data_IF_094224809529
#
_entry.id   IF_094224809529
#
_cell.length_a   1.000
_cell.length_b   1.000
_cell.length_c   1.000
_cell.angle_alpha   90.00
_cell.angle_beta   90.00
_cell.angle_gamma   90.00
#
_symmetry.space_group_name_H-M   'P 1'
#
loop_
_entity.id
_entity.type
_entity.pdbx_description
1 polymer ?
#
# COMPACT_ATOMS: atom_id res chain seq x y z
N UNK A 1 -25.97 26.34 9.68
CA UNK A 1 -25.55 25.87 8.33
C UNK A 1 -24.57 24.57 8.71
N UNK A 2 -24.70 23.46 7.91
CA UNK A 2 -23.98 22.55 8.58
C UNK A 2 -21.80 22.73 8.47
N UNK A 3 -21.19 21.94 8.95
CA UNK A 3 -19.67 22.16 8.71
C UNK A 3 -19.50 22.07 7.30
N UNK A 4 -18.61 22.35 6.64
CA UNK A 4 -18.30 21.93 5.25
C UNK A 4 -16.92 20.94 5.16
N UNK A 5 -17.11 19.52 5.44
CA UNK A 5 -16.18 18.73 5.75
C UNK A 5 -15.53 18.04 4.55
N UNK A 6 -16.36 18.27 3.05
CA UNK A 6 -15.57 18.15 2.08
C UNK A 6 -14.45 18.95 2.03
N UNK A 7 -14.93 20.24 2.18
CA UNK A 7 -13.96 21.31 1.47
C UNK A 7 -12.63 21.15 2.97
N UNK A 8 -12.78 21.00 3.70
CA UNK A 8 -11.89 20.62 4.59
C UNK A 8 -11.09 19.68 4.81
N UNK A 9 -11.52 18.48 4.85
CA UNK A 9 -11.02 17.11 4.60
C UNK A 9 -9.84 17.46 2.73
N UNK A 10 -10.25 18.04 2.21
CA UNK A 10 -9.86 18.46 0.76
C UNK A 10 -8.88 19.39 1.31
N UNK A 11 -9.16 20.20 1.68
CA UNK A 11 -7.68 21.18 2.13
C UNK A 11 -6.83 20.84 2.95
N UNK A 12 -7.44 20.06 3.96
CA UNK A 12 -6.37 19.59 4.55
C UNK A 12 -5.11 18.10 4.13
N UNK A 13 -5.63 17.57 3.21
CA UNK A 13 -5.17 17.01 2.54
C UNK A 13 -4.07 17.73 1.26
N UNK A 14 -4.25 18.71 0.80
CA UNK A 14 -3.27 19.61 -0.16
C UNK A 14 -2.69 19.91 0.79
N UNK A 15 -3.00 20.75 1.95
CA UNK A 15 -2.14 21.13 2.94
C UNK A 15 -0.81 19.94 3.45
N UNK A 16 -1.38 18.98 3.67
CA UNK A 16 -0.50 17.85 4.24
C UNK A 16 0.49 17.14 2.72
N UNK A 17 0.04 17.41 1.55
CA UNK A 17 0.48 16.89 -0.02
C UNK A 17 1.85 18.38 -0.13
N UNK A 18 1.51 19.62 -0.09
CA UNK A 18 2.35 20.62 0.24
C UNK A 18 3.28 20.95 0.85
N UNK A 19 3.11 20.40 2.19
CA UNK A 19 3.88 20.18 3.78
C UNK A 19 5.23 18.57 2.85
N UNK A 20 4.59 17.67 2.50
CA UNK A 20 5.56 16.73 2.37
C UNK A 20 6.26 16.76 1.20
N UNK A 21 5.59 17.44 -0.07
CA UNK A 21 6.57 17.95 -0.81
C UNK A 21 7.46 18.91 -0.60
N UNK A 22 7.51 20.03 0.03
CA UNK A 22 8.38 20.85 0.70
C UNK A 22 9.46 20.24 1.53
N UNK A 23 9.18 19.04 2.41
CA UNK A 23 10.60 18.35 2.61
C UNK A 23 11.18 17.71 1.90
N UNK A 24 10.48 16.85 0.93
CA UNK A 24 10.91 16.40 -0.21
C UNK A 24 11.98 17.20 -1.15
N UNK A 25 11.66 18.42 -1.58
CA UNK A 25 12.18 19.63 -2.31
C UNK A 25 13.88 19.80 -1.40
N UNK A 26 13.40 19.82 -0.12
CA UNK A 26 14.86 20.30 0.70
C UNK A 26 15.86 19.00 0.34
N UNK A 27 14.81 17.72 0.25
CA UNK A 27 15.82 16.15 0.23
C UNK A 27 16.14 16.44 -0.98
N UNK A 28 15.84 16.81 -2.02
CA UNK A 28 16.10 16.28 -3.39
C UNK A 28 16.84 17.61 -3.45
N UNK A 29 16.76 18.99 -2.96
CA UNK A 29 18.17 19.38 -3.36
C UNK A 29 19.59 19.14 -2.46
N UNK A 30 19.43 18.60 -1.00
CA UNK A 30 20.15 18.35 -0.68
C UNK A 30 21.22 17.13 -1.47
N UNK A 31 20.47 16.30 -1.98
CA UNK A 31 21.23 15.27 -3.10
C UNK A 31 21.49 15.65 -4.03
N UNK A 32 21.35 16.71 -4.29
CA UNK A 32 22.30 17.69 -5.69
C UNK A 32 23.46 17.91 -5.67
N UNK A 33 24.10 18.03 -4.09
CA UNK A 33 25.52 18.34 -3.44
C UNK A 33 26.34 17.24 -4.05
N UNK A 34 27.42 17.65 -4.55
CA UNK A 34 28.74 16.93 -5.06
C UNK A 34 29.43 16.34 -3.55
N UNK A 35 29.33 16.75 -2.43
CA UNK A 35 30.41 16.62 -1.88
C UNK A 35 30.00 15.06 -0.61
N UNK A 36 31.02 14.48 -0.75
CA UNK A 36 31.02 13.50 0.36
C UNK A 36 31.35 13.94 1.67
N UNK A 37 30.11 13.86 2.39
CA UNK A 37 30.03 14.32 4.48
C UNK A 37 31.51 13.92 4.78
N UNK A 38 32.11 14.93 5.39
CA UNK A 38 33.65 14.58 5.69
C UNK A 38 33.65 13.46 6.71
N UNK A 39 32.33 13.09 7.88
CA UNK A 39 32.43 11.58 8.53
C UNK A 39 32.09 10.14 7.64
N UNK A 40 32.06 10.40 6.68
CA UNK A 40 31.74 9.18 5.80
C UNK A 40 33.42 9.44 4.41
N UNK A 41 34.43 9.81 4.97
CA UNK A 41 35.68 9.84 4.07
C UNK A 41 36.35 8.95 4.64
N UNK A 42 36.70 7.98 3.89
CA UNK A 42 37.31 6.87 4.22
C UNK A 42 36.43 5.26 4.21
N UNK A 43 35.15 5.64 4.82
CA UNK A 43 34.08 4.52 4.32
C UNK A 43 33.29 4.17 3.62
N UNK A 44 33.09 5.02 2.80
CA UNK A 44 32.51 4.96 1.12
C UNK A 44 33.85 5.22 0.21
N UNK A 45 33.44 4.60 -1.07
CA UNK A 45 34.34 5.32 -2.10
C UNK A 45 33.34 5.91 -2.55
N UNK A 46 33.85 7.09 -3.75
CA UNK A 46 33.36 8.28 -4.56
C UNK A 46 32.53 7.53 -5.39
N UNK A 47 33.00 6.34 -5.80
CA UNK A 47 31.67 5.52 -7.17
C UNK A 47 30.82 5.50 -6.48
N UNK A 48 30.40 4.45 -5.55
CA UNK A 48 29.46 3.83 -4.58
C UNK A 48 28.55 5.50 -3.99
N UNK A 49 29.32 6.61 -3.67
CA UNK A 49 28.74 7.65 -3.37
C UNK A 49 28.10 8.21 -4.73
N UNK A 50 28.38 8.03 -5.84
CA UNK A 50 27.75 8.82 -6.94
C UNK A 50 26.90 7.73 -7.52
N UNK A 51 27.19 6.58 -7.28
CA UNK A 51 26.20 5.73 -7.62
C UNK A 51 25.17 5.60 -6.54
N UNK A 52 24.91 5.60 -5.32
CA UNK A 52 24.05 5.92 -4.39
C UNK A 52 23.09 7.29 -4.51
N UNK A 53 23.66 8.43 -4.81
CA UNK A 53 23.02 9.76 -5.37
C UNK A 53 22.51 9.35 -6.73
N UNK A 54 22.85 8.78 -7.49
CA UNK A 54 21.99 8.56 -8.63
C UNK A 54 20.74 8.26 -8.91
N UNK A 55 21.00 6.89 -7.92
CA UNK A 55 20.14 5.89 -7.60
C UNK A 55 18.83 6.97 -6.62
N UNK A 56 19.18 7.73 -5.58
CA UNK A 56 18.57 8.59 -4.84
C UNK A 56 17.90 9.37 -5.62
N UNK A 57 18.45 10.21 -6.65
CA UNK A 57 17.78 10.93 -7.24
C UNK A 57 16.70 10.48 -8.28
N UNK A 58 17.09 9.05 -8.87
CA UNK A 58 16.07 8.84 -9.59
C UNK A 58 14.80 8.73 -9.12
N UNK A 59 14.74 8.15 -7.90
CA UNK A 59 13.84 7.52 -7.29
C UNK A 59 13.06 8.42 -6.60
N UNK A 60 13.57 9.76 -6.39
CA UNK A 60 12.96 10.75 -5.89
C UNK A 60 11.85 11.69 -7.03
N UNK A 61 12.80 11.27 -8.17
CA UNK A 61 11.97 12.32 -9.03
C UNK A 61 10.47 11.93 -9.28
N UNK A 62 10.67 10.49 -9.58
CA UNK A 62 9.47 9.26 -9.15
C UNK A 62 8.57 9.54 -8.56
N UNK A 63 9.41 9.74 -7.22
CA UNK A 63 8.13 9.90 -5.95
C UNK A 63 7.42 11.38 -6.60
N UNK A 64 7.93 12.31 -6.83
CA UNK A 64 7.40 13.54 -7.03
C UNK A 64 6.34 13.71 -7.96
N UNK A 65 6.21 12.65 -9.42
CA UNK A 65 5.52 12.43 -9.86
C UNK A 65 4.03 11.65 -9.86
N UNK A 66 4.80 10.69 -8.84
CA UNK A 66 3.75 9.40 -7.94
C UNK A 66 2.66 10.45 -7.34
N UNK A 67 3.28 10.77 -6.39
CA UNK A 67 2.71 11.67 -5.09
C UNK A 67 2.07 13.09 -5.64
N UNK A 68 1.94 13.59 -7.17
CA UNK A 68 1.19 14.72 -7.75
C UNK A 68 -0.17 13.66 -8.21
N UNK A 69 0.19 12.72 -8.76
CA UNK A 69 -0.93 12.03 -9.78
C UNK A 69 -2.06 11.75 -8.77
N UNK A 70 -1.63 10.97 -7.28
CA UNK A 70 -2.19 10.38 -6.19
C UNK A 70 -3.18 11.71 -5.85
N UNK A 71 -2.33 12.47 -5.44
CA UNK A 71 -3.04 14.07 -4.85
C UNK A 71 -4.40 14.60 -5.54
N UNK A 72 -3.66 14.32 -6.72
CA UNK A 72 -5.22 14.79 -8.11
C UNK A 72 -6.15 13.81 -8.24
N UNK A 73 -6.19 12.45 -8.45
CA UNK A 73 -6.44 11.46 -7.98
C UNK A 73 -7.32 11.10 -7.28
N UNK A 74 -6.41 11.35 -5.93
CA UNK A 74 -7.83 11.53 -4.58
C UNK A 74 -8.90 12.62 -4.17
N UNK A 75 -8.84 14.19 -4.69
CA UNK A 75 -9.04 15.23 -4.78
C UNK A 75 -10.22 14.98 -5.99
N UNK A 76 -9.79 14.36 -7.13
CA UNK A 76 -11.59 13.95 -8.22
C UNK A 76 -11.93 13.01 -7.72
N UNK A 77 -11.66 11.98 -6.56
CA UNK A 77 -12.51 10.68 -5.96
C UNK A 77 -13.42 11.31 -5.23
N UNK A 78 -12.99 12.25 -4.34
CA UNK A 78 -13.64 13.29 -3.54
C UNK A 78 -14.51 13.98 -4.14
N UNK A 79 -14.27 15.29 -5.00
CA UNK A 79 -14.95 16.28 -5.99
C UNK A 79 -15.83 15.61 -6.59
N UNK A 80 -15.91 14.40 -7.32
CA UNK A 80 -16.65 13.94 -8.36
C UNK A 80 -17.58 12.84 -7.53
N UNK A 81 -17.22 12.00 -6.66
CA UNK A 81 -18.56 11.49 -5.63
C UNK A 81 -18.19 9.95 -6.19
N UNK A 82 -16.82 10.03 -6.44
CA UNK A 82 -16.58 8.40 -7.31
C UNK A 82 -16.90 7.29 -6.52
N UNK A 83 -16.52 7.29 -4.88
CA UNK A 83 -16.88 6.46 -3.69
C UNK A 83 -18.33 6.59 -3.65
N UNK A 84 -19.45 7.29 -3.69
CA UNK A 84 -21.05 6.99 -3.93
C UNK A 84 -21.16 6.78 -4.94
N UNK A 85 -20.50 6.71 -6.05
CA UNK A 85 -20.67 5.92 -7.68
C UNK A 85 -20.40 4.66 -7.11
N UNK A 86 -19.28 4.30 -6.82
CA UNK A 86 -18.71 2.69 -6.91
C UNK A 86 -19.62 1.69 -5.55
N UNK A 87 -19.95 2.79 -5.01
CA UNK A 87 -20.99 1.89 -3.85
C UNK A 87 -22.20 1.66 -4.73
N UNK A 88 -22.89 2.63 -5.17
CA UNK A 88 -24.47 2.38 -6.00
C UNK A 88 -24.33 1.22 -7.24
N UNK A 89 -22.81 1.38 -7.66
CA UNK A 89 -22.38 0.43 -8.87
C UNK A 89 -22.24 -1.16 -8.26
N UNK A 90 -21.46 -1.24 -7.32
CA UNK A 90 -21.37 -2.40 -6.28
C UNK A 90 -22.64 -3.57 -6.25
N UNK A 91 -23.81 -2.68 -5.46
CA UNK A 91 -25.18 -3.18 -5.44
C UNK A 91 -25.76 -3.70 -6.49
N UNK A 92 -25.59 -2.89 -7.67
CA UNK A 92 -26.04 -3.10 -9.21
C UNK A 92 -25.42 -4.58 -10.08
N UNK A 93 -24.10 -4.92 -9.63
CA UNK A 93 -23.50 -5.65 -9.63
C UNK A 93 -23.94 -7.22 -9.07
N UNK A 94 -24.19 -6.82 -7.66
CA UNK A 94 -24.98 -7.68 -6.68
C UNK A 94 -26.43 -8.54 -7.29
N UNK A 95 -27.09 -7.46 -7.33
CA UNK A 95 -28.33 -7.69 -8.21
C UNK A 95 -28.30 -8.45 -9.06
N UNK A 96 -27.54 -8.08 -10.56
CA UNK A 96 -26.85 -8.80 -11.65
C UNK A 96 -26.39 -10.31 -11.29
N UNK A 97 -25.59 -10.50 -10.63
CA UNK A 97 -25.15 -11.84 -9.74
C UNK A 97 -26.06 -12.37 -9.17
N UNK A 98 -27.30 -12.27 -8.78
CA UNK A 98 -28.67 -12.88 -8.23
C UNK A 98 -28.33 -13.41 -6.80
N UNK A 99 -27.44 -11.74 -6.21
CA UNK A 99 -27.22 -12.29 -4.65
C UNK A 99 -27.94 -11.17 -4.02
N UNK A 100 -28.34 -11.45 -2.46
CA UNK A 100 -29.39 -10.44 -2.09
C UNK A 100 -28.51 -8.92 -1.25
N UNK A 101 -28.78 -8.20 -2.42
CA UNK A 101 -28.39 -6.49 -1.98
C UNK A 101 -28.69 -6.35 -0.49
N UNK A 102 -29.78 -6.63 -0.54
CA UNK A 102 -29.65 -6.25 1.60
C UNK A 102 -29.25 -6.46 2.65
N UNK A 103 -27.89 -7.67 2.00
CA UNK A 103 -27.01 -7.81 2.90
C UNK A 103 -25.82 -7.08 2.36
N UNK A 104 -25.94 -6.22 3.51
CA UNK A 104 -25.02 -5.14 3.95
C UNK A 104 -23.31 -6.07 4.10
N UNK A 105 -23.50 -7.08 4.22
CA UNK A 105 -22.00 -8.05 3.97
C UNK A 105 -21.71 -7.71 2.84
N UNK A 106 -22.17 -8.64 1.64
CA UNK A 106 -22.47 -8.73 0.50
C UNK A 106 -22.22 -7.80 -0.18
N UNK A 107 -22.82 -6.25 -0.26
CA UNK A 107 -22.80 -5.01 -0.83
C UNK A 107 -21.47 -4.23 -0.16
N UNK A 108 -20.74 -4.68 0.80
CA UNK A 108 -19.20 -4.23 1.49
C UNK A 108 -18.24 -5.01 0.66
N UNK A 109 -18.47 -6.28 0.49
CA UNK A 109 -17.19 -6.76 0.22
C UNK A 109 -17.68 -7.00 -1.34
N UNK A 110 -18.16 -6.74 -2.08
CA UNK A 110 -18.36 -6.28 -3.56
C UNK A 110 -17.69 -4.54 -3.57
N UNK A 111 -17.96 -4.08 -2.99
CA UNK A 111 -17.49 -2.68 -3.34
C UNK A 111 -16.23 -2.80 -2.87
N UNK A 112 -15.18 -3.07 -1.80
CA UNK A 112 -14.20 -3.29 -1.66
C UNK A 112 -13.73 -4.17 -2.43
N UNK A 113 -13.91 -4.82 -2.84
CA UNK A 113 -13.30 -5.88 -3.89
C UNK A 113 -13.34 -5.18 -5.66
N UNK A 114 -14.39 -4.30 -5.60
CA UNK A 114 -13.90 -3.32 -6.99
C UNK A 114 -13.05 -2.26 -6.89
N UNK A 115 -12.96 -1.49 -5.00
CA UNK A 115 -11.79 -0.35 -4.93
C UNK A 115 -10.58 -1.10 -4.90
N UNK A 116 -9.91 -2.41 -4.27
CA UNK A 116 -9.26 -3.18 -4.46
C UNK A 116 -8.90 -3.04 -5.85
N UNK A 117 -9.49 -3.62 -6.68
CA UNK A 117 -9.12 -3.81 -8.24
C UNK A 117 -8.75 -2.96 -9.08
N UNK A 118 -9.53 -1.71 -8.74
CA UNK A 118 -9.52 -0.41 -8.97
C UNK A 118 -8.13 0.21 -8.77
N UNK A 119 -7.91 -0.09 -7.12
CA UNK A 119 -6.67 0.33 -6.93
C UNK A 119 -5.25 0.09 -7.56
N UNK A 120 -5.41 -1.88 -7.64
CA UNK A 120 -3.94 -2.58 -8.45
C UNK A 120 -4.35 -1.97 -10.06
N UNK A 121 -5.30 -1.30 -10.52
CA UNK A 121 -5.10 -0.80 -11.84
C UNK A 121 -4.27 0.36 -12.21
N UNK A 122 -4.77 1.31 -11.10
CA UNK A 122 -4.20 2.78 -10.97
C UNK A 122 -2.46 2.70 -10.45
N UNK A 123 -1.91 1.21 -10.03
CA UNK A 123 -0.67 1.46 -8.88
C UNK A 123 0.17 0.35 -9.65
N UNK A 124 -0.33 -0.47 -10.52
CA UNK A 124 0.19 -1.50 -11.59
C UNK A 124 1.29 -0.91 -12.46
N UNK A 125 1.20 0.38 -13.73
CA UNK A 125 1.62 1.16 -14.24
C UNK A 125 2.91 1.99 -13.60
N UNK A 126 2.96 2.55 -12.31
CA UNK A 126 4.04 3.04 -11.32
C UNK A 126 4.97 1.84 -10.52
N UNK A 127 3.95 1.03 -10.15
CA UNK A 127 4.55 -0.68 -9.53
C UNK A 127 6.25 -1.06 -10.52
N UNK A 128 5.45 -1.18 -11.99
CA UNK A 128 6.19 -1.63 -13.36
C UNK A 128 7.28 -1.14 -12.97
N UNK A 129 6.97 0.65 -13.45
CA UNK A 129 7.94 1.92 -13.57
C UNK A 129 9.20 1.44 -12.52
N UNK A 130 8.46 1.69 -11.49
CA UNK A 130 9.74 1.46 -10.08
C UNK A 130 10.52 0.30 -10.38
N UNK A 131 9.67 -0.90 -10.52
CA UNK A 131 10.32 -2.09 -10.05
C UNK A 131 11.77 -2.80 -11.65
N UNK A 132 10.68 -2.48 -13.14
CA UNK A 132 12.08 -2.53 -14.26
C UNK A 132 12.29 -1.00 -14.98
N UNK A 133 12.11 -0.71 -14.09
CA UNK A 133 13.11 0.93 -15.26
C UNK A 133 14.20 1.07 -13.97
N UNK A 134 13.39 1.82 -12.55
CA UNK A 134 14.10 2.24 -11.79
C UNK A 134 15.34 1.65 -11.39
N UNK A 135 14.55 0.33 -10.30
CA UNK A 135 15.33 -0.44 -9.41
C UNK A 135 16.47 -1.33 -11.09
N UNK A 136 15.70 -1.75 -12.07
CA UNK A 136 16.64 -2.05 -13.11
C UNK A 136 18.05 -1.11 -13.86
N UNK A 137 17.57 -0.11 -13.80
CA UNK A 137 18.67 0.86 -14.20
C UNK A 137 19.69 0.65 -12.83
N UNK A 138 19.59 0.49 -11.91
CA UNK A 138 20.38 0.38 -10.69
C UNK A 138 21.08 -0.62 -10.34
N UNK A 139 20.45 -2.18 -11.10
CA UNK A 139 20.85 -3.14 -10.66
C UNK A 139 20.69 -3.93 -9.98
N UNK A 140 19.68 -3.49 -8.89
CA UNK A 140 18.80 -4.13 -7.86
C UNK A 140 17.93 -4.80 -8.61
N UNK A 141 17.38 -4.86 -9.36
CA UNK A 141 15.90 -5.24 -9.63
C UNK A 141 16.93 -7.05 -9.73
N UNK A 142 15.92 -7.69 -9.11
CA UNK A 142 16.33 -9.16 -9.54
C UNK A 142 15.17 -9.81 -9.84
N UNK A 143 13.88 -9.15 -9.92
CA UNK A 143 12.39 -10.05 -10.05
C UNK A 143 12.22 -9.77 -11.41
N UNK A 144 11.77 -11.05 -11.92
CA UNK A 144 11.81 -11.34 -13.66
C UNK A 144 9.73 -11.01 -13.64
N UNK A 145 9.74 -10.38 -14.69
CA UNK A 145 7.81 -9.80 -15.12
C UNK A 145 7.10 -11.48 -14.84
N UNK A 146 7.32 -12.35 -15.18
CA UNK A 146 6.53 -13.44 -14.78
C UNK A 146 6.79 -13.60 -13.50
N UNK A 147 7.58 -13.47 -12.11
CA UNK A 147 7.76 -13.41 -11.01
C UNK A 147 6.77 -12.50 -10.23
N UNK A 148 6.63 -11.01 -10.73
CA UNK A 148 6.38 -10.36 -10.43
C UNK A 148 4.75 -10.12 -10.12
N UNK A 149 3.95 -10.50 -11.96
CA UNK A 149 2.92 -10.69 -11.74
C UNK A 149 2.22 -12.06 -11.10
N UNK A 150 2.97 -13.15 -10.93
CA UNK A 150 2.50 -14.43 -9.89
C UNK A 150 2.16 -14.15 -8.88
N UNK A 151 3.33 -13.02 -7.88
CA UNK A 151 4.00 -12.75 -7.02
C UNK A 151 2.17 -12.00 -6.35
N UNK A 152 2.16 -10.70 -7.24
CA UNK A 152 1.08 -9.79 -7.32
C UNK A 152 -0.49 -10.81 -7.26
N UNK A 153 -0.43 -12.05 -8.13
CA UNK A 153 -2.15 -12.72 -8.39
C UNK A 153 -2.23 -13.28 -6.86
N UNK A 154 -1.45 -14.15 -6.15
CA UNK A 154 -0.59 -14.30 -4.41
C UNK A 154 -1.12 -13.49 -3.89
N UNK A 155 -0.78 -12.49 -3.74
CA UNK A 155 -1.29 -11.53 -2.76
C UNK A 155 -2.20 -10.91 -2.93
N UNK A 156 -3.26 -10.72 -3.62
CA UNK A 156 -4.87 -10.59 -4.10
C UNK A 156 -5.57 -12.01 -3.63
N UNK A 157 -5.34 -13.78 -4.21
CA UNK A 157 -5.99 -14.20 -3.80
C UNK A 157 -5.88 -14.49 -1.88
N UNK A 158 -4.83 -14.20 -1.28
CA UNK A 158 -4.58 -13.97 -0.15
C UNK A 158 -5.78 -13.19 0.34
N UNK A 159 -5.45 -11.64 0.40
CA UNK A 159 -6.30 -10.77 0.56
C UNK A 159 -8.04 -11.41 -0.07
N UNK A 160 -8.26 -11.82 -0.93
CA UNK A 160 -9.78 -12.42 -0.97
C UNK A 160 -9.62 -13.61 0.16
N UNK A 161 -9.06 -14.24 0.41
CA UNK A 161 -9.51 -15.35 1.76
C UNK A 161 -9.47 -14.97 2.85
N UNK A 162 -8.22 -14.04 3.04
CA UNK A 162 -8.66 -13.57 4.50
C UNK A 162 -9.31 -12.44 5.06
N UNK A 163 -9.45 -11.24 4.05
CA UNK A 163 -10.12 -9.82 3.81
C UNK A 163 -11.58 -10.18 4.46
N UNK A 164 -11.90 -11.09 3.58
CA UNK A 164 -13.59 -11.01 4.12
C UNK A 164 -14.35 -11.70 4.66
N UNK A 165 -13.69 -12.65 5.86
CA UNK A 165 -14.38 -13.15 6.96
C UNK A 165 -14.26 -12.37 7.85
N UNK A 166 -13.02 -11.42 7.58
CA UNK A 166 -12.33 -10.30 8.71
C UNK A 166 -13.88 -9.34 8.88
N UNK A 167 -13.78 -8.79 7.24
CA UNK A 167 -14.29 -7.63 7.52
C UNK A 167 -16.08 -8.34 7.60
N UNK A 168 -16.38 -9.39 7.35
CA UNK A 168 -18.09 -9.87 7.90
C UNK A 168 -17.89 -10.04 9.02
N UNK A 169 -16.59 -10.45 10.08
CA UNK A 169 -16.65 -10.09 11.34
C UNK A 169 -17.14 -8.25 12.24
N UNK A 170 -16.54 -8.05 11.16
CA UNK A 170 -16.13 -6.33 11.76
C UNK A 170 -17.82 -5.44 11.68
N UNK A 171 -18.34 -6.24 10.39
CA UNK A 171 -19.80 -5.16 9.92
C UNK A 171 -20.92 -5.89 10.95
N UNK A 172 -20.67 -7.43 11.71
CA UNK A 172 -21.65 -8.20 12.04
C UNK A 172 -21.31 -7.70 13.99
N UNK A 173 -20.03 -7.26 14.09
CA UNK A 173 -19.45 -6.40 15.51
C UNK A 173 -20.43 -4.94 15.30
N UNK A 174 -20.07 -4.32 14.43
CA UNK A 174 -20.98 -3.13 14.29
C UNK A 174 -22.08 -2.71 14.44
N UNK A 175 -22.91 -3.93 13.70
CA UNK A 175 -24.62 -4.40 13.34
C UNK A 175 -25.01 -4.83 14.81
N UNK A 176 -24.36 -5.20 15.62
CA UNK A 176 -25.11 -5.95 17.11
C UNK A 176 -24.11 -5.18 18.70
N UNK A 177 -23.26 -4.18 18.24
CA UNK A 177 -22.20 -4.02 18.97
C UNK A 177 -22.75 -3.23 20.40
N UNK A 178 -23.95 -2.62 19.89
CA UNK A 178 -24.35 -1.76 20.85
C UNK A 178 -23.90 -0.76 21.60
N UNK A 179 -24.03 -0.25 23.27
CA UNK A 179 -23.07 0.95 23.63
C UNK A 179 -21.61 0.48 23.78
N UNK A 180 -21.01 -0.83 23.60
CA UNK A 180 -19.89 -1.18 24.03
C UNK A 180 -19.11 -1.58 22.84
N UNK A 181 -19.53 -1.47 21.89
CA UNK A 181 -19.23 -1.57 20.06
C UNK A 181 -17.65 -1.09 20.26
N UNK A 182 -16.99 -0.31 20.85
CA UNK A 182 -15.94 -0.10 20.71
C UNK A 182 -14.53 -0.60 21.46
N UNK A 183 -15.74 -1.74 22.73
CA UNK A 183 -14.26 -2.56 23.45
C UNK A 183 -14.81 -4.13 22.42
N UNK A 184 -15.72 -4.07 21.64
CA UNK A 184 -15.97 -5.40 20.90
C UNK A 184 -14.57 -5.48 19.58
N UNK A 185 -15.04 -4.71 19.13
CA UNK A 185 -14.19 -4.14 17.68
C UNK A 185 -12.71 -4.29 18.37
N UNK A 186 -12.34 -3.26 19.59
CA UNK A 186 -10.89 -3.19 19.69
C UNK A 186 -10.21 -5.05 20.42
N UNK A 187 -11.00 -5.62 20.91
CA UNK A 187 -10.74 -6.91 21.38
C UNK A 187 -10.88 -7.62 20.36
N UNK A 188 -11.78 -7.61 19.27
CA UNK A 188 -11.47 -8.65 17.80
C UNK A 188 -10.21 -8.28 17.11
N UNK A 189 -10.32 -6.77 16.79
CA UNK A 189 -9.21 -6.42 16.05
C UNK A 189 -6.94 -6.74 16.60
N UNK A 190 -7.67 -7.10 18.07
CA UNK A 190 -6.68 -7.30 19.17
C UNK A 190 -6.44 -9.11 18.73
N UNK A 191 -7.09 -10.09 19.03
CA UNK A 191 -7.25 -11.39 18.06
C UNK A 191 -6.67 -11.72 17.17
N UNK A 192 -7.30 -10.80 15.61
CA UNK A 192 -6.67 -10.93 14.73
C UNK A 192 -5.33 -10.51 14.37
N UNK A 193 -5.04 -9.78 14.99
CA UNK A 193 -4.18 -9.19 14.88
C UNK A 193 -2.77 -10.08 15.72
N UNK A 194 -2.89 -10.64 16.57
CA UNK A 194 -2.22 -12.06 17.16
C UNK A 194 -1.99 -13.09 16.70
N UNK A 195 -3.05 -13.65 15.82
CA UNK A 195 -3.74 -14.42 14.91
C UNK A 195 -2.76 -14.50 14.08
N UNK A 196 -2.59 -13.10 13.43
CA UNK A 196 -1.85 -12.65 12.22
C UNK A 196 -0.49 -12.89 12.13
N UNK A 197 -0.02 -12.43 13.22
CA UNK A 197 1.57 -12.41 14.04
C UNK A 197 1.54 -14.16 13.92
N UNK A 198 1.05 -14.68 13.87
CA UNK A 198 1.66 -15.93 14.24
C UNK A 198 1.22 -17.11 12.74
N UNK A 199 0.34 -16.45 12.34
CA UNK A 199 -0.47 -16.99 10.59
C UNK A 199 1.23 -16.40 9.66
N UNK A 200 1.42 -15.20 10.03
CA UNK A 200 2.00 -14.83 8.99
C UNK A 200 3.46 -14.95 8.43
N UNK A 201 4.66 -15.44 9.47
CA UNK A 201 5.43 -16.34 8.99
C UNK A 201 5.56 -17.59 8.72
N UNK A 202 4.70 -18.31 9.49
CA UNK A 202 4.52 -19.76 9.05
C UNK A 202 3.84 -20.25 7.58
N UNK A 203 2.92 -19.60 7.42
CA UNK A 203 2.04 -19.76 6.37
C UNK A 203 2.06 -19.34 5.22
N UNK A 204 2.06 -17.84 5.47
CA UNK A 204 2.01 -16.28 4.31
C UNK A 204 3.54 -16.23 4.06
N UNK A 205 4.29 -15.71 4.33
CA UNK A 205 5.86 -15.41 4.15
C UNK A 205 6.32 -16.93 3.29
N UNK A 206 5.98 -17.74 3.66
CA UNK A 206 6.92 -18.57 2.66
C UNK A 206 5.79 -19.18 1.18
N UNK A 207 4.58 -18.55 1.12
CA UNK A 207 3.81 -18.48 -0.27
C UNK A 207 4.75 -17.50 -1.40
N UNK A 208 5.68 -16.59 -0.48
CA UNK A 208 6.43 -15.71 -1.63
C UNK A 208 7.85 -16.10 -1.69
N UNK A 209 8.51 -16.47 -0.87
CA UNK A 209 9.99 -16.64 -0.06
C UNK A 209 10.30 -17.71 -0.16
N UNK A 210 11.40 -18.19 -0.33
CA UNK A 210 12.09 -19.82 -0.25
C UNK A 210 12.62 -19.62 1.09
N UNK A 211 12.41 -20.09 2.12
CA UNK A 211 13.32 -20.17 3.37
C UNK A 211 14.12 -21.65 3.56
N UNK A 212 15.37 -21.29 3.40
CA UNK A 212 16.65 -22.55 3.23
C UNK A 212 16.71 -22.56 4.32
N UNK A 213 17.19 -23.39 4.99
CA UNK A 213 18.06 -23.43 6.84
C UNK A 213 19.08 -22.94 6.35
N UNK A 214 19.97 -22.31 7.61
CA UNK A 214 21.29 -21.97 7.43
C UNK A 214 22.28 -23.26 7.32
N UNK A 215 23.30 -23.25 6.23
CA UNK A 215 24.15 -24.70 6.05
C UNK A 215 25.12 -24.07 7.77
N UNK A 216 25.16 -25.49 8.70
CA UNK A 216 25.76 -25.14 9.91
C UNK A 216 26.94 -25.73 9.35
N UNK A 217 27.62 -24.24 9.12
CA UNK A 217 29.45 -24.40 9.08
C UNK A 217 30.03 -22.77 9.71
N UNK A 218 30.96 -23.19 10.53
CA UNK A 218 31.61 -21.77 10.84
C UNK A 218 31.50 -20.82 11.43
N UNK A 219 29.98 -19.99 11.17
CA UNK A 219 29.76 -18.94 11.21
C UNK A 219 28.42 -18.88 12.76
N UNK A 220 27.99 -20.24 12.73
CA UNK A 220 27.14 -20.42 13.98
C UNK A 220 28.60 -20.56 15.33
N UNK A 221 29.77 -20.32 15.49
CA UNK A 221 30.91 -20.22 16.33
C UNK A 221 31.18 -19.07 17.04
N UNK A 222 30.83 -18.12 16.68
CA UNK A 222 31.51 -16.48 17.48
C UNK A 222 29.72 -16.11 17.99
#
# INVERSE_FOLDING_TARGET
MAFPYMEAVVGFMILVYLFETYLDLRQHTALKLPTLPRPLLGVISQEKFEKSRAYSLDKSHFHFVHELVTIVMDCAILYFGILPWFWKRSGEFLVYAGLNVENEILHTLAFLAGVMFWSQITDLPFSLYSTFVIEARHGFNKQTIWLFFRDMIKGIVLAIVIGPPIVAAIIIIVQKGGPYLAIYLWAFMLIVSLVMMTIYPVLIAPLFNKFTPQKIGMESAR
#
